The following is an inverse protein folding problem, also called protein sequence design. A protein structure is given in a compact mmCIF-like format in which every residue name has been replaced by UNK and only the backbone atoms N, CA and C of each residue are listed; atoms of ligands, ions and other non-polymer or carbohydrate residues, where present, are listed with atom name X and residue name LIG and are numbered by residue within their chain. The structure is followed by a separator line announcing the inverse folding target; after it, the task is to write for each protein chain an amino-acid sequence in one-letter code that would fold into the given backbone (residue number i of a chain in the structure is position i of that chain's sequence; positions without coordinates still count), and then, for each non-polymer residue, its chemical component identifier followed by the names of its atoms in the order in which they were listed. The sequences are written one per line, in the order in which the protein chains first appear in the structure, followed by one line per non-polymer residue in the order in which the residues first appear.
data_IF_568525697118
#
_entry.id   IF_568525697118
#
_cell.length_a   1.000
_cell.length_b   1.000
_cell.length_c   1.000
_cell.angle_alpha   90.00
_cell.angle_beta   90.00
_cell.angle_gamma   90.00
#
_symmetry.space_group_name_H-M   'P 1'
#
loop_
_entity.id
_entity.type
_entity.pdbx_description
1 polymer ?
#
# COMPACT_ATOMS: atom_id res chain seq x y z
N UNK A 1 13.34 -0.96 -4.01
CA UNK A 1 13.85 -0.07 -3.16
C UNK A 1 14.17 -1.35 -1.85
N UNK A 2 15.65 -1.73 -1.21
CA UNK A 2 15.74 -2.78 -0.42
C UNK A 2 14.81 -4.52 -0.84
N UNK A 3 14.04 -4.78 0.14
CA UNK A 3 13.42 -5.71 0.20
C UNK A 3 11.63 -4.97 0.30
N UNK A 4 11.45 -3.52 -0.26
CA UNK A 4 10.40 -3.33 -0.02
C UNK A 4 9.88 -2.29 -1.95
N UNK A 5 8.70 -2.74 -2.35
CA UNK A 5 8.40 -2.38 -3.35
C UNK A 5 7.54 -0.53 -3.41
N UNK A 6 8.23 -0.24 -4.55
CA UNK A 6 7.16 0.99 -4.96
C UNK A 6 6.30 0.32 -6.75
N UNK A 7 5.19 0.34 -6.52
CA UNK A 7 4.71 0.22 -7.53
C UNK A 7 3.75 1.42 -8.60
N UNK A 8 3.92 1.88 -9.85
CA UNK A 8 3.15 2.71 -10.37
C UNK A 8 2.65 1.79 -11.60
N UNK A 9 1.05 1.77 -11.21
CA UNK A 9 0.57 1.20 -12.28
C UNK A 9 -0.66 2.28 -12.71
N UNK A 10 -1.26 2.32 -14.04
CA UNK A 10 -2.08 2.89 -14.70
C UNK A 10 -3.48 1.81 -15.58
N UNK A 11 -4.44 2.41 -15.02
CA UNK A 11 -5.50 1.61 -16.10
C UNK A 11 -5.35 1.43 -17.85
N UNK A 12 -5.73 0.12 -17.71
CA UNK A 12 -5.50 0.08 -19.31
C UNK A 12 -6.61 -0.38 -19.33
N UNK A 13 -7.69 -0.60 -19.08
CA UNK A 13 -9.14 -0.37 -19.57
C UNK A 13 -10.07 0.33 -18.71
N UNK A 14 -11.09 0.73 -19.36
CA UNK A 14 -12.53 1.23 -18.62
C UNK A 14 -12.65 0.46 -17.60
N UNK A 15 -13.26 1.14 -16.44
CA UNK A 15 -14.38 0.29 -15.54
C UNK A 15 -13.62 -0.87 -14.24
N UNK A 16 -11.77 0.05 -14.39
CA UNK A 16 -11.66 -0.86 -13.52
C UNK A 16 -11.02 -0.27 -12.11
N UNK A 17 -10.68 -0.89 -11.03
CA UNK A 17 -10.60 -0.41 -9.60
C UNK A 17 -9.98 1.07 -9.90
N UNK A 18 -8.91 0.80 -9.97
CA UNK A 18 -7.69 2.16 -10.52
C UNK A 18 -8.61 3.14 -11.23
N UNK A 19 -8.98 2.84 -12.11
CA UNK A 19 -9.53 3.74 -13.11
C UNK A 19 -11.07 4.49 -12.03
N UNK A 20 -11.59 3.79 -11.65
CA UNK A 20 -13.01 4.19 -10.49
C UNK A 20 -11.92 4.95 -9.46
N UNK A 21 -10.50 4.99 -8.96
CA UNK A 21 -9.78 5.67 -7.94
C UNK A 21 -9.48 7.04 -8.41
N UNK A 22 -8.96 7.34 -9.79
CA UNK A 22 -8.70 8.28 -10.68
C UNK A 22 -9.59 9.16 -10.45
N UNK A 23 -10.66 9.09 -11.04
CA UNK A 23 -12.45 9.14 -10.78
C UNK A 23 -12.09 9.51 -9.62
N UNK A 24 -12.31 8.98 -8.94
CA UNK A 24 -13.37 9.82 -7.44
C UNK A 24 -11.98 10.44 -6.63
N UNK A 25 -10.69 10.56 -7.31
CA UNK A 25 -9.66 11.44 -6.47
C UNK A 25 -9.59 12.51 -7.53
N UNK A 26 -10.23 13.18 -8.68
CA UNK A 26 -9.77 14.01 -9.66
C UNK A 26 -8.32 14.06 -10.49
N UNK A 27 -7.99 12.47 -10.14
CA UNK A 27 -6.22 12.86 -11.18
C UNK A 27 -5.63 11.60 -10.30
N UNK A 28 -4.35 11.30 -10.29
CA UNK A 28 -3.13 10.56 -9.62
C UNK A 28 -3.17 10.43 -8.38
N UNK A 29 -2.84 9.32 -7.52
CA UNK A 29 -2.74 9.19 -6.38
C UNK A 29 -2.60 7.62 -5.89
N UNK A 30 -2.32 7.90 -4.57
CA UNK A 30 -1.52 6.32 -3.74
C UNK A 30 -3.24 5.28 -3.76
N UNK A 31 -2.39 4.12 -4.49
CA UNK A 31 -3.88 3.45 -4.72
C UNK A 31 -4.18 2.11 -4.17
N UNK A 32 -3.17 1.29 -3.89
CA UNK A 32 -3.25 0.04 -2.71
C UNK A 32 -1.83 0.13 -1.70
N UNK A 33 -1.76 -0.29 -0.40
CA UNK A 33 -1.22 -0.94 0.11
C UNK A 33 -1.18 -2.62 0.41
N UNK A 34 0.04 -3.01 0.05
CA UNK A 34 0.17 -4.06 0.06
C UNK A 34 1.18 -4.54 1.28
N UNK A 35 0.77 -5.50 2.00
CA UNK A 35 1.10 -6.29 2.96
C UNK A 35 1.85 -7.84 2.81
N UNK A 36 2.66 -8.54 3.03
CA UNK A 36 3.43 -9.98 2.89
C UNK A 36 3.01 -10.50 4.58
N UNK A 37 2.57 -11.47 4.22
CA UNK A 37 2.09 -12.17 5.36
C UNK A 37 2.84 -14.01 5.21
N UNK A 38 3.35 -14.11 5.97
CA UNK A 38 3.74 -15.78 6.29
C UNK A 38 2.44 -16.99 6.35
N UNK A 39 1.50 -16.39 6.94
CA UNK A 39 0.25 -17.33 6.47
C UNK A 39 -0.91 -16.83 6.56
N UNK A 40 -1.56 -16.92 5.17
CA UNK A 40 -2.44 -15.94 4.45
C UNK A 40 -3.64 -16.73 5.19
N UNK A 41 -3.71 -17.88 5.60
CA UNK A 41 -5.09 -18.59 6.21
C UNK A 41 -5.61 -18.35 7.44
N UNK A 42 -4.08 -18.14 8.36
CA UNK A 42 -4.46 -17.34 9.78
C UNK A 42 -5.21 -15.80 9.40
N UNK A 43 -4.44 -15.02 8.31
CA UNK A 43 -4.36 -13.92 8.30
C UNK A 43 -6.17 -13.61 7.65
N UNK A 44 -6.47 -14.69 7.10
CA UNK A 44 -7.82 -14.35 6.96
C UNK A 44 -8.88 -14.64 7.97
N UNK A 45 -8.33 -15.69 8.66
CA UNK A 45 -9.49 -16.20 9.66
C UNK A 45 -9.59 -14.74 10.61
N UNK A 46 -8.39 -13.87 11.16
CA UNK A 46 -8.34 -12.64 11.89
C UNK A 46 -9.47 -12.04 10.97
N UNK A 47 -8.76 -11.32 9.79
CA UNK A 47 -9.79 -10.33 9.12
C UNK A 47 -11.55 -11.08 8.86
N UNK A 48 -11.74 -11.98 8.65
CA UNK A 48 -13.29 -12.63 9.00
C UNK A 48 -13.81 -12.36 10.32
N UNK A 49 -13.11 -12.54 11.40
CA UNK A 49 -13.96 -11.86 12.64
C UNK A 49 -13.84 -11.30 13.18
N UNK A 50 -13.44 -9.96 12.42
CA UNK A 50 -13.60 -8.32 12.12
C UNK A 50 -14.28 -7.92 10.82
N UNK A 51 -15.89 -8.83 10.34
CA UNK A 51 -16.15 -8.61 9.25
C UNK A 51 -16.02 -7.95 7.98
N UNK A 52 -14.45 -8.36 7.78
CA UNK A 52 -13.55 -7.75 6.54
C UNK A 52 -14.06 -8.76 5.63
N UNK A 53 -14.97 -8.47 4.45
CA UNK A 53 -14.71 -9.11 2.74
C UNK A 53 -13.89 -8.78 2.34
N UNK A 54 -13.32 -9.74 1.23
CA UNK A 54 -12.44 -10.18 0.01
C UNK A 54 -13.21 -9.85 -0.79
N UNK A 55 -12.73 -8.67 -1.70
CA UNK A 55 -13.39 -8.81 -3.22
C UNK A 55 -12.60 -9.59 -4.42
N UNK A 56 -10.83 -9.35 -4.04
CA UNK A 56 -10.22 -10.09 -5.38
C UNK A 56 -9.74 -11.28 -4.15
N UNK A 57 -9.45 -12.28 -4.93
CA UNK A 57 -8.45 -13.94 -4.69
C UNK A 57 -7.68 -14.07 -6.10
N UNK A 58 -6.56 -14.13 -5.48
CA UNK A 58 -5.63 -15.27 -6.76
C UNK A 58 -4.87 -15.78 -5.59
N UNK A 59 -4.63 -17.60 -6.37
CA UNK A 59 -3.81 -18.14 -5.99
C UNK A 59 -3.10 -18.75 -7.18
N UNK A 60 -1.84 -18.67 -6.77
CA UNK A 60 -0.83 -19.25 -7.98
C UNK A 60 0.56 -19.93 -7.42
N UNK A 61 0.97 -20.20 -8.52
CA UNK A 61 1.87 -21.49 -7.87
C UNK A 61 2.84 -20.63 -6.78
N UNK A 62 3.66 -19.29 -6.77
CA UNK A 62 4.36 -18.63 -6.09
C UNK A 62 3.91 -17.45 -5.34
N UNK A 63 3.06 -17.35 -5.79
CA UNK A 63 2.00 -15.85 -4.62
C UNK A 63 0.51 -16.44 -4.40
N UNK A 64 0.32 -16.19 -3.41
CA UNK A 64 -1.03 -15.91 -2.99
C UNK A 64 -1.99 -14.69 -2.47
N UNK A 65 -2.72 -14.07 -3.20
CA UNK A 65 -3.24 -12.27 -2.93
C UNK A 65 -4.80 -12.13 -2.25
N UNK A 66 -4.50 -11.76 -1.63
CA UNK A 66 -6.03 -11.49 -0.83
C UNK A 66 -6.94 -9.90 -1.27
N UNK A 67 -7.24 -8.91 -1.91
CA UNK A 67 -7.76 -8.02 -1.88
C UNK A 67 -9.04 -7.63 -0.93
N UNK A 68 -8.48 -6.57 -0.13
CA UNK A 68 -9.77 -6.47 0.95
C UNK A 68 -10.53 -5.35 0.47
N UNK A 69 -12.06 -5.54 1.00
CA UNK A 69 -12.73 -4.76 0.40
C UNK A 69 -12.73 -3.63 1.26
N UNK A 70 -12.27 -2.02 -0.09
CA UNK A 70 -12.49 -1.07 0.50
C UNK A 70 -13.31 -0.47 1.70
N UNK A 71 -14.49 -0.73 1.51
CA UNK A 71 -15.69 -0.24 2.63
C UNK A 71 -15.34 -0.80 4.19
N UNK A 72 -14.92 -2.28 4.40
CA UNK A 72 -14.84 -2.45 5.35
C UNK A 72 -13.00 -2.14 6.03
N UNK A 73 -12.47 -1.97 5.06
CA UNK A 73 -11.17 -1.31 5.78
C UNK A 73 -11.09 0.08 5.66
N UNK A 74 -11.74 0.75 4.66
CA UNK A 74 -11.39 2.26 4.51
C UNK A 74 -9.63 2.79 4.12
N UNK A 75 -9.77 4.40 3.91
CA UNK A 75 -8.48 4.80 3.23
C UNK A 75 -8.19 4.35 2.20
N UNK A 76 -7.43 3.02 2.25
CA UNK A 76 -6.81 2.69 0.67
C UNK A 76 -7.53 1.25 0.51
N UNK A 77 -6.91 0.96 -0.52
CA UNK A 77 -7.10 -1.06 -0.89
C UNK A 77 -5.81 -1.28 -0.36
N UNK A 78 -6.45 -2.25 0.17
CA UNK A 78 -5.05 -2.94 1.35
C UNK A 78 -5.68 -4.74 0.49
N UNK A 79 -4.09 -4.65 -0.08
CA UNK A 79 -3.74 -6.26 -0.26
C UNK A 79 -2.85 -7.40 1.02
N UNK A 80 -3.68 -8.48 0.87
CA UNK A 80 -2.63 -9.33 2.27
C UNK A 80 -1.87 -10.36 0.91
N UNK A 81 -0.64 -10.45 0.85
CA UNK A 81 0.07 -11.15 -0.08
C UNK A 81 0.80 -12.26 0.75
N UNK A 82 0.53 -13.62 0.56
CA UNK A 82 1.84 -14.51 0.81
C UNK A 82 2.67 -15.32 -0.55
N UNK A 83 4.00 -14.35 -0.58
CA UNK A 83 4.63 -15.02 -1.59
C UNK A 83 5.39 -16.20 -1.04
N UNK A 84 5.79 -17.52 -2.15
CA UNK A 84 6.54 -18.50 -1.56
C UNK A 84 7.51 -18.54 -3.01
N UNK A 85 8.47 -19.02 -2.45
CA UNK A 85 9.20 -18.43 -1.03
C UNK A 85 8.82 -17.58 -0.62
N UNK A 86 8.78 -16.87 1.16
CA UNK A 86 8.73 -15.57 1.31
C UNK A 86 9.87 -14.74 0.91
N UNK A 87 9.37 -13.75 0.57
CA UNK A 87 10.86 -12.57 0.12
C UNK A 87 10.79 -12.84 -1.60
N UNK A 88 10.09 -14.07 -2.07
CA UNK A 88 10.33 -14.13 -3.13
C UNK A 88 9.07 -12.68 -4.39
N UNK A 89 9.01 -11.86 -4.21
CA UNK A 89 8.02 -10.76 -5.13
C UNK A 89 7.48 -10.91 -6.42
N UNK A 90 6.26 -12.20 -6.59
CA UNK A 90 6.20 -12.25 -8.24
C UNK A 90 5.97 -11.26 -9.16
N UNK A 91 5.10 -10.23 -8.53
CA UNK A 91 4.70 -9.04 -8.81
C UNK A 91 6.03 -8.22 -9.25
N UNK A 92 6.82 -8.48 -9.30
CA UNK A 92 7.83 -7.39 -9.72
C UNK A 92 8.78 -8.09 -10.72
N UNK A 93 8.26 -9.13 -11.28
CA UNK A 93 8.37 -10.20 -12.37
C UNK A 93 10.15 -10.76 -12.01
N UNK A 94 10.58 -11.85 -13.01
CA UNK A 94 11.83 -12.52 -12.89
C UNK A 94 13.00 -11.40 -12.46
N UNK A 95 13.33 -10.74 -12.85
CA UNK A 95 14.20 -9.67 -12.92
C UNK A 95 14.46 -8.28 -12.20
N UNK A 96 13.67 -8.70 -11.01
CA UNK A 96 13.95 -7.31 -10.00
C UNK A 96 14.87 -7.40 -9.18
N UNK A 97 15.16 -8.36 -8.56
CA UNK A 97 16.57 -8.81 -7.66
C UNK A 97 18.04 -7.73 -7.69
N UNK A 98 18.62 -8.02 -9.29
CA UNK A 98 19.71 -6.79 -9.43
C UNK A 98 19.06 -5.29 -9.13
N UNK A 99 18.00 -4.79 -9.60
CA UNK A 99 17.25 -3.47 -9.33
C UNK A 99 16.89 -2.83 -8.09
N UNK A 100 17.43 -3.79 -7.04
CA UNK A 100 16.65 -3.52 -5.82
C UNK A 100 17.27 -1.90 -5.20
N UNK A 101 18.78 -1.84 -5.12
CA UNK A 101 19.87 -1.22 -4.91
C UNK A 101 19.38 0.04 -5.48
N UNK A 102 18.56 1.46 -4.56
CA UNK A 102 18.77 2.44 -4.83
C UNK A 102 19.69 3.47 -4.40
N UNK A 103 20.51 4.57 -5.31
CA UNK A 103 21.36 5.29 -4.43
C UNK A 103 20.72 6.56 -3.87
N UNK A 104 19.55 6.93 -3.92
CA UNK A 104 18.53 7.87 -3.27
C UNK A 104 18.13 7.38 -1.90
N UNK A 105 17.55 6.13 -2.29
CA UNK A 105 16.89 5.24 -1.05
C UNK A 105 17.13 4.08 -0.47
N UNK A 106 17.25 3.94 0.63
CA UNK A 106 17.29 2.45 0.86
C UNK A 106 15.87 1.68 1.43
N UNK A 107 14.77 2.33 1.78
CA UNK A 107 13.78 1.48 2.07
C UNK A 107 12.48 2.46 2.07
N UNK A 108 11.36 1.79 2.96
CA UNK A 108 10.18 2.57 2.67
C UNK A 108 9.98 2.65 4.06
N UNK A 109 9.86 4.13 5.03
CA UNK A 109 9.86 3.83 6.10
C UNK A 109 8.01 3.91 6.66
N UNK A 110 7.22 4.55 5.56
CA UNK A 110 6.10 4.48 5.77
C UNK A 110 5.11 5.03 4.98
N UNK A 111 3.89 5.09 5.12
CA UNK A 111 2.74 5.61 4.21
C UNK A 111 2.09 6.27 5.37
N UNK A 112 1.39 7.97 4.56
CA UNK A 112 0.40 8.52 5.09
C UNK A 112 -0.76 8.18 4.66
N UNK A 113 -1.97 8.01 5.51
CA UNK A 113 -3.46 7.88 4.48
C UNK A 113 -4.13 8.54 5.49
N UNK A 114 -4.79 9.54 4.17
CA UNK A 114 -5.78 10.93 4.41
C UNK A 114 -6.98 9.97 5.05
N UNK A 115 -7.78 10.61 5.67
CA UNK A 115 -8.74 9.94 6.32
C UNK A 115 -9.64 11.29 6.82
N UNK A 116 -11.13 11.03 6.84
CA UNK A 116 -12.17 11.70 7.16
C UNK A 116 -12.30 11.81 8.69
N UNK A 117 -12.11 10.80 9.23
CA UNK A 117 -11.89 10.80 11.00
C UNK A 117 -10.81 9.96 11.42
N UNK A 118 -9.99 10.61 11.15
CA UNK A 118 -8.14 9.95 11.90
C UNK A 118 -7.98 9.38 12.64
N UNK A 119 -9.50 9.54 14.07
CA UNK A 119 -9.06 8.15 15.20
C UNK A 119 -9.85 7.09 14.65
N UNK A 120 -10.65 7.35 14.23
CA UNK A 120 -11.65 5.99 13.49
C UNK A 120 -11.05 5.03 12.60
N UNK A 121 -10.41 5.78 11.82
CA UNK A 121 -9.45 4.84 10.80
C UNK A 121 -8.49 4.53 11.23
N UNK A 122 -7.78 4.81 12.44
CA UNK A 122 -6.57 4.24 13.00
C UNK A 122 -6.93 3.34 13.84
N UNK A 123 -7.91 3.56 14.87
CA UNK A 123 -8.50 2.44 15.35
C UNK A 123 -8.82 0.95 14.38
N UNK A 124 -9.37 1.17 13.33
CA UNK A 124 -9.97 0.38 12.42
C UNK A 124 -8.96 -0.08 11.88
N UNK A 125 -7.75 0.35 11.48
CA UNK A 125 -6.46 -0.28 11.15
C UNK A 125 -5.89 -1.21 12.18
N UNK A 126 -5.57 -0.18 13.12
CA UNK A 126 -5.10 -1.38 14.46
C UNK A 126 -5.94 -2.51 14.62
N UNK A 127 -6.99 -2.55 14.98
CA UNK A 127 -8.47 -4.00 14.75
C UNK A 127 -7.88 -5.03 14.03
N UNK A 128 -7.48 -4.53 12.68
CA UNK A 128 -7.49 -5.48 11.70
C UNK A 128 -5.62 -5.76 11.71
N UNK A 129 -4.69 -4.92 12.58
CA UNK A 129 -3.48 -5.29 11.93
C UNK A 129 -2.72 -5.28 11.06
N UNK A 130 -2.61 -4.12 10.72
CA UNK A 130 -2.50 -3.32 9.18
C UNK A 130 -2.20 -1.73 9.17
N UNK A 131 -2.01 -2.04 10.52
CA UNK A 131 -1.43 -0.29 11.01
C UNK A 131 -0.13 -0.30 10.56
N UNK A 132 0.88 -1.11 10.63
CA UNK A 132 2.34 -1.07 10.53
C UNK A 132 2.73 0.24 9.70
N UNK A 133 3.92 0.73 10.24
CA UNK A 133 4.50 1.65 9.35
C UNK A 133 3.67 2.92 8.52
N UNK A 134 2.21 3.03 9.37
CA UNK A 134 1.23 3.73 8.84
C UNK A 134 1.23 4.84 9.48
N UNK A 135 1.01 5.94 8.93
CA UNK A 135 0.47 7.18 9.93
C UNK A 135 -0.67 7.90 9.11
N UNK A 136 -1.64 8.34 10.21
CA UNK A 136 -2.96 8.94 9.73
C UNK A 136 -3.33 10.48 9.58
N UNK A 137 -3.31 11.05 8.51
CA UNK A 137 -3.78 12.71 8.35
C UNK A 137 -5.38 13.20 8.10
N UNK A 138 -5.52 13.98 8.27
CA UNK A 138 -6.75 14.52 7.99
C UNK A 138 -6.95 14.12 6.57
N UNK A 139 -7.86 14.32 5.84
CA UNK A 139 -7.89 13.71 4.55
C UNK A 139 -8.52 15.01 3.97
N UNK A 140 -7.30 15.78 2.55
CA UNK A 140 -7.86 16.95 2.04
C UNK A 140 -9.02 16.87 1.15
N UNK A 141 -9.23 18.10 -0.05
CA UNK A 141 -10.03 18.09 -0.74
C UNK A 141 -10.28 16.90 -1.49
N UNK A 142 -9.23 15.70 -1.65
CA UNK A 142 -9.55 14.54 -2.47
C UNK A 142 -10.00 13.61 -1.79
N UNK A 143 -10.44 13.48 -0.80
CA UNK A 143 -11.00 12.99 0.24
C UNK A 143 -10.40 11.41 0.59
N UNK A 144 -10.32 10.75 1.20
CA UNK A 144 -9.55 9.40 1.80
C UNK A 144 -8.85 8.42 0.89
N UNK A 145 -7.80 8.37 0.97
CA UNK A 145 -6.55 7.93 0.08
C UNK A 145 -4.89 8.04 0.42
N UNK A 146 -4.37 7.63 0.09
CA UNK A 146 -2.95 7.33 0.47
C UNK A 146 -2.11 8.85 -0.18
N UNK A 147 -1.92 9.46 0.77
CA UNK A 147 -1.43 10.81 0.45
C UNK A 147 0.21 11.18 0.51
N UNK A 148 0.87 10.37 1.17
CA UNK A 148 2.21 10.14 1.34
C UNK A 148 3.11 9.20 1.28
N UNK A 149 4.39 9.08 1.21
CA UNK A 149 5.16 7.51 1.13
C UNK A 149 6.50 8.53 2.24
N UNK A 150 7.12 7.86 3.11
CA UNK A 150 8.23 8.15 3.61
C UNK A 150 9.23 7.23 3.26
N UNK A 151 10.45 7.59 2.74
CA UNK A 151 11.76 6.97 2.19
C UNK A 151 12.57 7.06 2.99
N UNK A 152 13.41 6.14 3.57
CA UNK A 152 14.68 6.01 4.22
C UNK A 152 15.74 6.79 3.09
N UNK A 153 16.34 7.98 3.33
CA UNK A 153 17.13 8.62 2.42
C UNK A 153 18.60 7.87 3.03
N UNK A 154 19.15 7.62 1.68
CA UNK A 154 20.71 7.19 1.94
C UNK A 154 21.80 7.97 2.55
N UNK A 155 21.06 9.49 2.03
CA UNK A 155 22.07 10.48 2.50
C UNK A 155 21.23 11.32 3.78
N UNK A 156 22.11 11.01 4.84
CA UNK A 156 21.03 12.10 5.51
C UNK A 156 20.91 13.71 5.21
N UNK A 157 21.97 14.26 4.84
CA UNK A 157 21.39 15.44 4.42
C UNK A 157 20.25 16.08 3.87
N UNK A 158 20.03 14.85 3.30
CA UNK A 158 18.32 15.25 2.14
C UNK A 158 17.57 14.99 2.69
N UNK A 159 17.04 14.74 4.05
CA UNK A 159 16.01 14.69 5.31
C UNK A 159 15.15 15.74 4.94
N UNK A 160 13.49 15.98 4.73
CA UNK A 160 13.05 16.59 4.87
C UNK A 160 12.69 17.31 3.40
N UNK A 161 13.45 16.65 2.37
CA UNK A 161 13.47 16.72 1.46
C UNK A 161 11.56 16.28 0.85
N UNK A 162 11.20 16.80 0.01
CA UNK A 162 9.87 15.95 -0.61
C UNK A 162 9.49 16.29 -2.35
N UNK A 163 8.88 15.03 -2.34
CA UNK A 163 8.37 15.22 -4.09
C UNK A 163 7.57 15.27 -4.44
N UNK A 164 6.32 15.80 -4.91
CA UNK A 164 5.03 15.68 -5.26
C UNK A 164 4.97 14.74 -6.95
N UNK A 165 4.94 13.71 -6.78
CA UNK A 165 4.75 12.18 -7.93
C UNK A 165 3.63 11.70 -7.99
N UNK A 166 2.77 11.82 -9.00
CA UNK A 166 1.25 11.31 -9.03
C UNK A 166 0.46 11.65 -8.11
N UNK A 167 0.49 12.73 -7.78
CA UNK A 167 -0.52 13.07 -6.71
C UNK A 167 -0.11 12.08 -5.04
N UNK A 168 0.88 11.72 -4.74
CA UNK A 168 1.67 11.21 -3.88
C UNK A 168 2.92 12.08 -3.27
N UNK A 169 2.84 12.89 -2.40
CA UNK A 169 3.22 13.13 -1.47
C UNK A 169 5.11 12.53 -1.02
N UNK A 170 6.38 12.11 -1.44
CA UNK A 170 7.14 11.69 -1.21
C UNK A 170 8.29 12.34 -0.47
N UNK A 171 8.61 11.99 1.25
CA UNK A 171 9.52 12.54 1.84
C UNK A 171 10.78 11.81 1.79
N UNK A 172 11.53 12.64 2.22
CA UNK A 172 12.77 11.65 2.63
C UNK A 172 13.39 12.09 4.36
N UNK A 173 13.09 10.34 4.58
CA UNK A 173 13.01 10.63 6.14
C UNK A 173 14.69 10.03 6.95
#
# INVERSE_FOLDING_TARGET
IGDQFLEVVSPTEDGTTAGRLLEKRQGDGGYMAIYECDDLDDRMAHLAEHDVRVVWAGDFPTIRGRHLHPRDVGGALVSIDQPVPNGSWTWAGPSWEPHRDDPVVVGIAGVTVGAAYVAAMASRWSELDIDRAVDFAQAGERGEGIDGVDLVATDRSRRGETHDICGVTFRLV
#
